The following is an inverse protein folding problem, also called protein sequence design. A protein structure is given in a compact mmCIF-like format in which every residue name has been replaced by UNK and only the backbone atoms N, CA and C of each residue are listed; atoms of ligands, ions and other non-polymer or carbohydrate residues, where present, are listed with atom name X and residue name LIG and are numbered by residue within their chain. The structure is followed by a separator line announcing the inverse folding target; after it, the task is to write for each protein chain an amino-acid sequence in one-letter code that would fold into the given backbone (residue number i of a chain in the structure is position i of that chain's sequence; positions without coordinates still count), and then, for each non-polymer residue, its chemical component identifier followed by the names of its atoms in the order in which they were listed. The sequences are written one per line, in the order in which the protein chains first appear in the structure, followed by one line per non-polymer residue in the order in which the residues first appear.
data_IF_498079157051
#
_entry.id   IF_498079157051
#
_cell.length_a   1.000
_cell.length_b   1.000
_cell.length_c   1.000
_cell.angle_alpha   90.00
_cell.angle_beta   90.00
_cell.angle_gamma   90.00
#
_symmetry.space_group_name_H-M   'P 1'
#
loop_
_entity.id
_entity.type
_entity.pdbx_description
1 polymer ?
#
# COMPACT_ATOMS: atom_id res chain seq x y z
N UNK A 1 1.28 16.90 -13.80
CA UNK A 1 2.62 16.64 -14.69
C UNK A 1 2.32 15.49 -14.75
N UNK A 2 2.66 14.64 -15.77
CA UNK A 2 2.25 13.61 -15.89
C UNK A 2 3.73 12.89 -15.57
N UNK A 3 3.41 11.67 -14.22
CA UNK A 3 4.08 11.24 -13.19
C UNK A 3 4.78 10.10 -13.67
N UNK A 4 5.57 9.76 -14.32
CA UNK A 4 5.89 8.62 -15.29
C UNK A 4 6.36 7.84 -13.80
N UNK A 5 6.15 6.01 -14.23
CA UNK A 5 6.53 5.07 -13.43
C UNK A 5 7.86 4.56 -13.77
N UNK A 6 7.84 3.54 -13.15
CA UNK A 6 9.11 2.42 -13.63
C UNK A 6 9.32 2.01 -14.87
N UNK A 7 8.32 1.43 -15.86
CA UNK A 7 8.28 1.24 -16.63
C UNK A 7 7.81 2.46 -18.05
N UNK A 8 7.92 3.34 -17.59
CA UNK A 8 7.59 4.29 -18.52
C UNK A 8 9.38 5.23 -18.49
N UNK A 9 10.55 4.34 -17.81
CA UNK A 9 11.46 4.78 -18.06
C UNK A 9 12.16 3.37 -18.32
N UNK A 10 11.66 2.76 -19.22
CA UNK A 10 12.15 1.17 -19.81
C UNK A 10 12.73 -0.10 -18.04
N UNK A 11 11.96 0.20 -17.14
CA UNK A 11 12.93 -0.55 -16.53
C UNK A 11 11.74 -1.60 -15.94
N UNK A 12 11.59 -2.57 -16.08
CA UNK A 12 10.58 -3.83 -16.10
C UNK A 12 11.23 -4.50 -14.56
N UNK A 13 10.21 -5.12 -13.81
CA UNK A 13 10.54 -5.60 -12.76
C UNK A 13 9.84 -7.49 -12.64
N UNK A 14 10.49 -7.89 -12.82
CA UNK A 14 9.90 -9.44 -12.26
C UNK A 14 10.07 -10.19 -14.06
N UNK A 15 9.07 -11.13 -14.32
CA UNK A 15 9.06 -11.70 -15.15
C UNK A 15 7.38 -11.90 -15.93
N UNK A 16 6.22 -11.70 -14.88
CA UNK A 16 5.23 -11.92 -15.14
C UNK A 16 4.85 -10.84 -16.20
N UNK A 17 3.24 -11.06 -16.29
CA UNK A 17 2.79 -9.97 -17.46
C UNK A 17 1.94 -9.50 -16.30
N UNK A 18 2.17 -7.99 -16.79
CA UNK A 18 1.08 -7.08 -15.63
C UNK A 18 -0.33 -7.02 -16.02
N UNK A 19 -1.14 -6.72 -15.35
CA UNK A 19 -2.57 -6.01 -15.45
C UNK A 19 -2.68 -4.84 -16.83
N UNK A 20 -3.82 -4.29 -17.03
CA UNK A 20 -3.87 -3.50 -18.15
C UNK A 20 -3.39 -2.11 -17.47
N UNK A 21 -3.41 -1.64 -15.91
CA UNK A 21 -3.32 -0.31 -15.92
C UNK A 21 -1.68 -0.54 -14.94
N UNK A 22 -1.48 -2.23 -14.55
CA UNK A 22 -0.58 -2.20 -13.74
C UNK A 22 -0.90 -1.36 -12.42
N UNK A 23 -2.19 -1.97 -11.68
CA UNK A 23 -2.57 -1.03 -10.83
C UNK A 23 -3.13 -2.41 -9.74
N UNK A 24 -3.30 -2.11 -8.57
CA UNK A 24 -4.14 -2.81 -7.72
C UNK A 24 -5.23 -2.83 -8.05
N UNK A 25 -5.98 -1.82 -8.61
CA UNK A 25 -7.56 -1.83 -9.31
C UNK A 25 -7.53 -2.48 -10.55
N UNK A 26 -6.27 -3.48 -11.03
CA UNK A 26 -6.48 -4.36 -12.32
C UNK A 26 -7.34 -6.11 -11.84
N UNK A 27 -7.43 -5.79 -10.17
CA UNK A 27 -8.18 -6.85 -9.43
C UNK A 27 -9.70 -6.50 -9.79
N UNK A 28 -10.63 -7.54 -10.40
CA UNK A 28 -12.13 -7.12 -10.50
C UNK A 28 -12.89 -6.52 -9.39
N UNK A 29 -13.32 -5.43 -9.41
CA UNK A 29 -14.16 -4.71 -8.65
C UNK A 29 -13.30 -3.62 -7.74
N UNK A 30 -12.27 -3.69 -7.17
CA UNK A 30 -11.67 -2.58 -6.77
C UNK A 30 -11.18 -1.60 -6.92
N UNK A 31 -11.71 -0.90 -6.08
CA UNK A 31 -11.06 0.82 -7.05
C UNK A 31 -10.02 1.63 -5.19
N UNK A 32 -9.49 2.39 -5.62
CA UNK A 32 -8.62 3.64 -4.68
C UNK A 32 -9.16 5.07 -4.94
N UNK A 33 -8.77 5.59 -3.94
CA UNK A 33 -9.17 7.14 -3.81
C UNK A 33 -8.04 7.99 -2.57
N UNK A 34 -7.86 8.78 -3.25
CA UNK A 34 -7.38 9.83 -2.44
C UNK A 34 -7.77 10.68 -1.60
N UNK A 35 -7.80 11.37 -0.17
CA UNK A 35 -7.68 12.88 0.45
C UNK A 35 -6.60 13.34 0.92
N UNK A 36 -6.10 14.35 0.31
CA UNK A 36 -4.63 15.10 0.49
C UNK A 36 -4.54 16.01 1.08
N UNK A 37 -4.12 16.48 2.31
CA UNK A 37 -3.98 17.18 2.99
C UNK A 37 -2.51 18.31 3.13
N UNK A 38 -2.62 19.00 2.45
CA UNK A 38 -1.20 19.96 1.96
C UNK A 38 -1.65 21.69 2.24
N UNK A 39 -1.36 21.94 3.60
CA UNK A 39 -0.86 23.35 4.07
C UNK A 39 -0.01 23.65 4.24
N UNK A 40 -0.02 25.18 5.26
CA UNK A 40 1.41 25.31 5.59
C UNK A 40 2.43 24.67 7.04
N UNK A 41 0.88 23.74 7.15
CA UNK A 41 1.26 22.95 8.16
C UNK A 41 1.44 21.17 8.11
N UNK A 42 0.60 21.07 6.96
CA UNK A 42 0.60 19.58 7.43
C UNK A 42 1.12 18.99 5.57
N UNK A 43 1.57 17.73 5.37
CA UNK A 43 1.96 16.92 4.66
C UNK A 43 1.55 15.83 4.88
N UNK A 44 0.01 15.09 4.45
CA UNK A 44 -0.37 14.14 5.02
C UNK A 44 -1.69 13.94 4.44
N UNK A 45 -2.81 12.68 4.72
CA UNK A 45 -3.34 12.49 3.96
C UNK A 45 -4.20 11.06 4.26
N UNK A 46 -5.15 10.43 3.87
CA UNK A 46 -6.36 9.61 3.84
C UNK A 46 -6.05 8.79 2.36
N UNK A 47 -5.45 7.30 2.16
CA UNK A 47 -5.90 6.96 0.74
C UNK A 47 -6.94 5.93 1.23
N UNK A 48 -7.98 5.60 0.72
CA UNK A 48 -8.91 4.61 0.70
C UNK A 48 -8.92 3.10 -0.08
N UNK A 49 -8.93 2.34 0.20
CA UNK A 49 -9.14 0.81 -1.02
C UNK A 49 -10.85 0.37 -0.75
N UNK A 50 -11.38 0.70 -1.64
CA UNK A 50 -12.89 -0.13 -1.91
C UNK A 50 -12.87 -1.42 -2.36
N UNK A 51 -12.38 -2.53 -1.62
CA UNK A 51 -12.05 -3.80 -2.51
C UNK A 51 -13.44 -4.77 -3.25
N UNK A 52 -14.55 -4.34 -2.85
CA UNK A 52 -15.72 -4.38 -3.76
C UNK A 52 -16.60 -3.51 -3.71
N UNK A 53 -17.48 -3.11 -4.91
CA UNK A 53 -18.85 -2.64 -4.54
C UNK A 53 -19.67 -3.22 -4.12
N UNK A 54 -20.81 -2.69 -3.26
CA UNK A 54 -22.07 -2.94 -2.65
C UNK A 54 -21.36 -2.89 -1.03
N UNK A 55 -22.21 -3.23 -0.01
CA UNK A 55 -21.96 -3.31 1.53
C UNK A 55 -21.21 -4.42 1.92
N UNK A 56 -19.98 -4.25 2.28
CA UNK A 56 -18.85 -5.50 2.56
C UNK A 56 -19.55 -6.08 3.66
N UNK A 57 -20.11 -5.60 4.82
CA UNK A 57 -20.61 -5.80 5.84
C UNK A 57 -21.24 -7.25 5.69
N UNK A 58 -22.28 -6.79 4.94
CA UNK A 58 -23.66 -7.58 4.61
C UNK A 58 -22.86 -8.86 3.57
N UNK A 59 -21.75 -8.89 2.80
CA UNK A 59 -21.22 -9.50 1.77
C UNK A 59 -19.46 -9.33 2.32
N UNK A 60 -18.94 -10.19 2.80
CA UNK A 60 -18.20 -9.99 3.44
C UNK A 60 -16.61 -10.94 2.29
N UNK A 61 -15.60 -10.48 2.15
CA UNK A 61 -13.99 -11.28 1.74
C UNK A 61 -13.45 -11.99 2.50
N UNK A 62 -12.78 -12.84 1.82
CA UNK A 62 -11.78 -13.57 2.69
C UNK A 62 -10.44 -12.97 2.56
N UNK A 63 -10.04 -12.96 3.67
CA UNK A 63 -8.81 -11.23 4.14
C UNK A 63 -7.70 -12.23 5.17
N UNK A 64 -6.66 -11.87 5.07
CA UNK A 64 -5.86 -11.93 5.74
C UNK A 64 -4.69 -10.98 6.29
N UNK A 65 -4.02 -11.13 7.01
CA UNK A 65 -3.19 -10.57 7.82
C UNK A 65 -1.51 -10.99 7.51
N UNK A 66 -0.27 -10.06 7.70
CA UNK A 66 0.88 -10.83 7.91
C UNK A 66 1.60 -9.44 8.44
N UNK A 67 2.27 -9.72 9.82
CA UNK A 67 3.28 -8.92 10.60
C UNK A 67 4.49 -9.05 9.71
N UNK A 68 5.07 -8.89 8.91
CA UNK A 68 6.95 -8.46 8.66
C UNK A 68 7.60 -8.06 9.56
N UNK A 69 7.42 -6.74 10.59
CA UNK A 69 7.87 -5.98 11.50
C UNK A 69 6.76 -5.18 12.13
N UNK A 70 6.29 -5.50 13.74
CA UNK A 70 5.18 -4.90 14.39
C UNK A 70 5.76 -3.35 14.74
N UNK A 71 6.49 -2.74 14.65
CA UNK A 71 6.45 -1.83 15.43
C UNK A 71 5.31 -0.66 14.48
N UNK A 72 3.90 -0.83 14.90
CA UNK A 72 3.04 0.25 14.45
C UNK A 72 2.04 -0.18 15.18
N UNK A 73 0.83 0.52 14.56
CA UNK A 73 -0.47 0.65 15.27
C UNK A 73 -1.69 0.65 14.04
N UNK A 74 -1.40 -0.44 12.99
CA UNK A 74 -2.61 -1.25 12.41
C UNK A 74 -3.83 -1.73 13.30
N UNK A 75 -4.97 -1.37 12.66
CA UNK A 75 -6.19 -1.61 13.57
C UNK A 75 -6.85 -2.54 12.38
N UNK A 76 -7.72 -3.56 12.95
CA UNK A 76 -8.90 -4.48 12.63
C UNK A 76 -7.98 -5.87 12.14
N UNK A 77 -6.54 -6.21 12.16
CA UNK A 77 -5.89 -7.58 12.09
C UNK A 77 -6.65 -8.34 13.23
N UNK A 78 -6.87 -8.62 14.29
CA UNK A 78 -7.84 -9.55 14.67
C UNK A 78 -8.41 -9.94 14.42
N UNK A 79 -9.62 -9.64 13.97
CA UNK A 79 -10.97 -10.02 12.92
C UNK A 79 -10.25 -10.80 11.40
N UNK A 80 -9.24 -10.26 10.43
CA UNK A 80 -8.66 -10.65 9.84
C UNK A 80 -7.84 -11.56 9.99
N UNK A 81 -7.39 -12.06 11.20
CA UNK A 81 -6.49 -13.29 11.32
C UNK A 81 -7.58 -14.63 12.14
N UNK A 82 -8.36 -14.27 12.91
CA UNK A 82 -9.08 -15.24 13.60
C UNK A 82 -10.34 -15.83 12.79
N UNK A 83 -10.60 -14.69 12.18
CA UNK A 83 -12.18 -15.01 11.36
C UNK A 83 -11.75 -15.18 9.30
N UNK A 84 -10.91 -14.83 9.23
CA UNK A 84 -10.72 -14.57 7.93
C UNK A 84 -11.34 -13.82 7.05
N UNK A 85 -12.18 -12.88 7.33
CA UNK A 85 -12.95 -11.86 6.71
C UNK A 85 -12.59 -10.16 6.98
N UNK A 86 -12.83 -9.44 6.03
CA UNK A 86 -12.66 -8.30 5.63
C UNK A 86 -14.27 -7.72 5.34
N UNK A 87 -15.02 -6.73 6.40
CA UNK A 87 -16.39 -6.05 6.26
C UNK A 87 -16.06 -5.06 5.94
N UNK A 88 -15.31 -3.80 5.64
CA UNK A 88 -14.84 -2.83 6.13
C UNK A 88 -14.10 -2.18 4.56
N UNK A 89 -14.07 -1.17 3.76
CA UNK A 89 -13.09 -0.56 3.36
C UNK A 89 -11.67 -0.77 4.17
N UNK A 90 -10.47 -0.68 3.37
CA UNK A 90 -9.47 -0.90 4.29
C UNK A 90 -8.82 0.78 3.73
N UNK A 91 -8.38 1.62 4.69
CA UNK A 91 -8.14 3.02 4.51
C UNK A 91 -6.44 2.77 5.47
N UNK A 92 -5.75 3.42 4.47
CA UNK A 92 -4.26 4.06 5.07
C UNK A 92 -3.98 5.65 5.68
N UNK A 93 -3.09 6.29 6.76
CA UNK A 93 -3.31 7.07 6.86
C UNK A 93 -1.85 7.18 7.74
N UNK A 94 -1.61 8.49 8.34
CA UNK A 94 -0.60 8.62 8.87
C UNK A 94 -0.76 8.43 10.40
N UNK A 95 0.08 7.71 11.13
CA UNK A 95 0.12 7.24 12.40
C UNK A 95 -0.84 7.75 13.70
N UNK A 96 -0.89 8.99 14.11
CA UNK A 96 -1.80 9.48 14.75
C UNK A 96 -3.14 9.38 14.31
N UNK A 97 -3.62 9.68 13.58
CA UNK A 97 -5.21 9.50 12.64
C UNK A 97 -5.84 8.41 13.00
N UNK A 98 -4.80 6.97 12.99
CA UNK A 98 -5.67 5.90 12.75
C UNK A 98 -6.82 5.72 14.03
N UNK A 99 -7.08 6.47 15.40
CA UNK A 99 -8.38 6.26 15.51
C UNK A 99 -9.37 7.03 15.27
N UNK A 100 -9.10 8.36 14.58
CA UNK A 100 -10.16 8.82 14.20
C UNK A 100 -10.70 8.12 12.62
N UNK A 101 -9.92 7.71 12.05
CA UNK A 101 -9.78 7.10 10.54
C UNK A 101 -10.98 5.55 11.28
N UNK A 102 -10.54 5.30 12.03
CA UNK A 102 -11.39 3.95 12.62
C UNK A 102 -12.65 4.40 13.02
N UNK A 103 -12.58 5.34 13.69
CA UNK A 103 -14.00 5.99 14.16
C UNK A 103 -15.13 6.45 12.56
N UNK A 104 -14.68 7.02 11.46
CA UNK A 104 -14.89 7.54 10.47
C UNK A 104 -15.14 6.14 9.94
N UNK A 105 -14.47 4.86 9.75
CA UNK A 105 -14.67 3.78 9.28
C UNK A 105 -16.17 2.94 9.64
N UNK A 106 -16.17 2.80 10.98
CA UNK A 106 -17.74 2.44 11.75
C UNK A 106 -18.80 3.48 11.32
N UNK A 107 -18.87 4.48 11.52
CA UNK A 107 -20.07 5.63 11.01
C UNK A 107 -20.25 5.66 9.55
N UNK A 108 -19.28 5.29 8.87
CA UNK A 108 -19.46 4.86 7.41
C UNK A 108 -20.34 3.34 6.90
N UNK A 109 -19.53 2.08 7.93
CA UNK A 109 -20.18 1.28 7.63
C UNK A 109 -21.82 0.77 8.20
N UNK A 110 -21.59 1.51 9.23
CA UNK A 110 -23.42 2.04 9.78
C UNK A 110 -24.19 2.36 9.22
N UNK A 111 -23.85 3.37 8.50
CA UNK A 111 -24.32 4.18 7.03
C UNK A 111 -24.94 3.43 6.35
N UNK A 112 -23.85 2.67 5.60
CA UNK A 112 -24.18 1.53 4.25
C UNK A 112 -24.75 0.54 4.88
N UNK A 113 -25.02 0.16 6.14
CA UNK A 113 -26.03 -0.92 6.88
C UNK A 113 -27.38 -0.38 7.02
N UNK A 114 -27.84 1.03 7.66
CA UNK A 114 -28.81 1.74 7.18
C UNK A 114 -29.64 1.36 6.13
N UNK A 115 -28.78 2.22 5.29
CA UNK A 115 -29.18 2.47 3.71
C UNK A 115 -30.02 1.29 3.32
N UNK A 116 -28.85 -0.27 3.32
CA UNK A 116 -29.31 -1.21 3.17
C UNK A 116 -30.18 -2.10 3.70
N UNK A 117 -31.00 -1.38 4.88
CA UNK A 117 -31.70 -2.17 6.10
C UNK A 117 -30.97 -3.49 6.59
N UNK A 118 -29.88 -3.56 6.63
CA UNK A 118 -28.70 -4.48 7.14
C UNK A 118 -28.62 -4.58 8.76
N UNK A 119 -29.07 -5.17 9.61
CA UNK A 119 -28.65 -5.03 10.83
C UNK A 119 -26.95 -4.90 11.59
N UNK A 120 -26.28 -4.05 12.23
CA UNK A 120 -25.38 -3.60 12.18
C UNK A 120 -25.26 -3.57 13.92
N UNK A 121 -24.61 -4.56 14.64
CA UNK A 121 -24.41 -4.04 15.98
C UNK A 121 -22.90 -3.96 15.90
N UNK A 122 -22.04 -4.60 15.41
CA UNK A 122 -20.18 -4.63 15.42
C UNK A 122 -19.76 -3.88 14.59
N UNK A 123 -18.48 -3.31 14.31
CA UNK A 123 -17.76 -3.19 13.20
C UNK A 123 -16.42 -3.08 13.66
N UNK A 124 -15.43 -3.81 12.56
CA UNK A 124 -14.04 -3.83 12.38
C UNK A 124 -13.41 -3.19 11.50
N UNK A 125 -13.21 -1.64 12.05
CA UNK A 125 -12.46 -0.93 10.72
C UNK A 125 -10.87 -1.62 10.93
N UNK A 126 -10.56 -1.38 9.55
CA UNK A 126 -9.39 -1.47 8.81
C UNK A 126 -8.59 -0.77 8.56
N UNK A 127 -7.59 -0.14 9.36
CA UNK A 127 -6.38 1.04 8.65
C UNK A 127 -4.97 0.65 9.29
N UNK A 128 -4.03 0.82 8.16
CA UNK A 128 -3.36 0.90 8.25
C UNK A 128 -2.04 2.25 8.25
N UNK A 129 -1.34 2.40 8.33
CA UNK A 129 -0.19 3.56 8.96
C UNK A 129 0.77 3.69 8.50
N UNK A 130 1.76 5.21 8.54
CA UNK A 130 3.08 5.26 8.14
C UNK A 130 3.44 6.15 9.33
N UNK A 131 4.28 6.35 9.30
CA UNK A 131 4.94 7.95 10.42
C UNK A 131 5.49 8.42 9.44
N UNK A 132 4.27 9.52 9.62
CA UNK A 132 5.08 11.05 8.75
C UNK A 132 5.32 12.10 9.39
N UNK A 133 6.19 12.15 10.27
CA UNK A 133 6.21 13.17 11.16
C UNK A 133 7.52 14.00 10.41
N UNK A 134 8.53 13.46 9.99
CA UNK A 134 9.26 14.50 9.25
C UNK A 134 8.80 15.81 7.71
N UNK A 135 8.02 15.19 7.60
CA UNK A 135 6.84 16.44 6.87
C UNK A 135 5.51 17.09 6.96
N UNK A 136 5.14 16.38 8.42
CA UNK A 136 4.23 16.84 9.17
C UNK A 136 3.54 17.07 10.50
N UNK A 137 3.34 17.83 10.78
CA UNK A 137 2.69 17.67 12.17
C UNK A 137 1.76 17.00 12.66
N UNK A 138 2.48 15.78 13.41
CA UNK A 138 1.17 15.30 14.01
C UNK A 138 0.54 15.20 15.24
N UNK A 139 0.86 16.09 15.73
CA UNK A 139 0.05 16.32 17.11
C UNK A 139 -1.22 17.03 16.36
N UNK A 140 -1.55 17.54 15.65
CA UNK A 140 -2.67 17.99 14.91
C UNK A 140 -3.81 16.96 14.29
N UNK A 141 -3.11 16.21 13.80
CA UNK A 141 -4.18 15.15 13.75
C UNK A 141 -5.30 15.05 12.29
N UNK A 142 -4.53 15.87 12.06
CA UNK A 142 -6.04 16.89 10.92
C UNK A 142 -6.95 15.73 9.85
N UNK A 143 -6.61 14.86 9.85
CA UNK A 143 -6.86 13.62 9.03
C UNK A 143 -8.48 12.49 9.81
N UNK A 144 -10.16 12.38 9.57
CA UNK A 144 -10.61 12.14 10.02
C UNK A 144 -11.81 11.78 8.90
N UNK A 145 -13.68 12.03 9.44
CA UNK A 145 -14.52 11.62 8.15
C UNK A 145 -14.17 12.08 7.09
N UNK A 146 -14.23 13.98 7.11
CA UNK A 146 -14.07 14.25 6.12
C UNK A 146 -13.37 14.02 4.56
N UNK A 147 -12.00 13.40 4.95
CA UNK A 147 -11.08 13.17 4.13
C UNK A 147 -11.32 11.51 3.71
N UNK A 148 -12.07 10.45 5.13
CA UNK A 148 -12.22 9.54 4.39
C UNK A 148 -13.62 10.06 3.49
N UNK A 149 -14.71 10.59 3.57
CA UNK A 149 -15.53 10.63 2.65
C UNK A 149 -14.78 11.38 1.32
N UNK A 150 -13.98 12.41 1.91
CA UNK A 150 -13.23 12.71 0.32
C UNK A 150 -12.35 11.89 -0.73
N UNK A 151 -12.35 10.55 0.13
CA UNK A 151 -10.84 9.70 -0.50
C UNK A 151 -11.97 8.88 -1.23
N UNK A 152 -13.36 8.67 -0.07
CA UNK A 152 -14.42 7.49 -1.23
C UNK A 152 -15.34 8.22 -2.22
N UNK A 153 -15.19 9.56 -2.32
CA UNK A 153 -15.54 10.05 -3.16
C UNK A 153 -15.03 10.05 -4.75
N UNK A 154 -13.77 10.12 -4.15
CA UNK A 154 -12.30 10.05 -5.40
C UNK A 154 -12.19 8.98 -5.61
N UNK A 155 -12.90 7.74 -5.34
CA UNK A 155 -12.58 6.25 -5.36
C UNK A 155 -12.75 6.04 -6.90
N UNK A 156 -11.32 5.37 -7.83
CA UNK A 156 -11.42 5.08 -9.10
C UNK A 156 -10.35 4.16 -9.47
N UNK A 157 -11.14 2.79 -10.68
CA UNK A 157 -9.98 2.07 -10.87
C UNK A 157 -8.33 3.19 -11.39
N UNK A 158 -8.71 4.28 -11.79
CA UNK A 158 -7.25 4.89 -12.30
C UNK A 158 -7.05 5.99 -11.18
N UNK A 159 -6.51 5.75 -10.38
CA UNK A 159 -5.78 6.52 -9.72
C UNK A 159 -4.27 7.05 -9.37
N UNK A 160 -4.08 8.06 -8.66
CA UNK A 160 -2.80 8.71 -8.44
C UNK A 160 -1.59 8.13 -7.46
N UNK A 161 -0.55 8.12 -7.78
CA UNK A 161 0.46 7.87 -7.15
C UNK A 161 1.51 8.48 -6.95
N UNK A 162 2.58 8.15 -5.82
CA UNK A 162 3.42 9.08 -5.70
C UNK A 162 3.08 10.35 -4.14
N UNK A 163 3.13 11.22 -3.93
CA UNK A 163 2.78 12.30 -2.69
C UNK A 163 1.34 12.54 -2.83
N UNK A 164 0.41 11.84 -2.83
CA UNK A 164 -1.34 11.75 -2.99
C UNK A 164 -1.61 11.21 -1.45
N UNK A 165 -2.55 11.30 -0.95
CA UNK A 165 -3.61 10.87 -0.02
C UNK A 165 -2.46 10.36 1.22
N UNK A 166 -2.59 8.96 2.10
CA UNK A 166 -1.72 8.65 2.62
C UNK A 166 -0.53 8.77 2.74
N UNK A 167 0.06 8.96 1.35
CA UNK A 167 1.68 8.90 0.96
C UNK A 167 2.51 10.31 0.71
N UNK A 168 1.56 10.96 1.15
CA UNK A 168 1.86 12.63 0.70
C UNK A 168 3.09 13.34 2.24
N UNK A 169 3.10 12.57 2.96
CA UNK A 169 4.01 13.17 4.36
C UNK A 169 5.05 11.96 4.19
N UNK A 170 5.20 11.24 3.11
CA UNK A 170 6.18 10.00 3.81
C UNK A 170 7.48 9.83 3.21
N UNK A 171 8.54 9.57 3.68
CA UNK A 171 9.97 8.84 3.18
C UNK A 171 10.18 8.36 2.82
N UNK A 172 10.51 7.42 1.88
CA UNK A 172 11.13 6.14 1.39
C UNK A 172 12.62 6.48 1.18
N UNK A 173 13.56 5.23 1.17
CA UNK A 173 14.85 5.35 0.96
C UNK A 173 15.53 6.70 0.88
N UNK A 174 15.24 7.59 2.10
CA UNK A 174 15.70 9.19 2.31
C UNK A 174 15.25 9.30 1.28
N UNK A 175 14.50 9.57 0.39
CA UNK A 175 14.25 10.17 -1.16
C UNK A 175 12.42 10.84 -0.45
N UNK A 176 11.67 11.26 -1.29
CA UNK A 176 10.07 11.02 -1.33
C UNK A 176 9.44 10.15 -1.70
N UNK A 177 8.94 9.39 -0.08
CA UNK A 177 7.82 8.44 -0.84
C UNK A 177 6.22 8.41 -1.17
N UNK A 178 5.74 7.71 -0.96
CA UNK A 178 3.87 7.94 -1.29
C UNK A 178 3.77 6.52 -1.54
N UNK A 179 2.49 6.37 -2.06
CA UNK A 179 1.50 5.64 -3.05
C UNK A 179 2.30 5.00 -4.02
N UNK A 180 2.40 4.17 -3.84
CA UNK A 180 2.35 3.17 -5.48
C UNK A 180 1.80 1.93 -5.09
N UNK A 181 1.77 1.58 -6.57
CA UNK A 181 1.11 -0.08 -7.44
C UNK A 181 1.36 -0.61 -8.50
N UNK A 182 1.29 -1.71 -8.53
CA UNK A 182 1.85 -2.84 -9.41
C UNK A 182 0.66 -4.24 -9.42
N UNK A 183 0.56 -4.52 -10.61
CA UNK A 183 -0.37 -5.87 -10.89
C UNK A 183 0.54 -7.07 -11.72
N UNK A 184 0.31 -8.32 -11.39
CA UNK A 184 0.64 -9.34 -12.23
C UNK A 184 -0.53 -10.28 -12.64
N UNK A 185 -0.68 -10.94 -13.68
CA UNK A 185 -1.42 -12.05 -14.37
C UNK A 185 -0.93 -12.86 -13.87
N UNK A 186 -1.73 -14.47 -13.31
CA UNK A 186 -1.50 -15.52 -12.55
C UNK A 186 -2.30 -16.42 -13.58
N UNK A 187 -1.46 -17.28 -14.12
CA UNK A 187 -2.46 -17.99 -15.09
C UNK A 187 -2.45 -20.18 -14.34
N UNK A 188 -3.45 -20.56 -14.50
CA UNK A 188 -3.86 -21.21 -13.88
C UNK A 188 -4.92 -22.55 -14.19
N UNK A 189 -4.22 -23.27 -14.82
CA UNK A 189 -5.41 -24.14 -15.33
C UNK A 189 -5.87 -23.67 -16.56
N UNK A 190 -5.39 -22.48 -17.05
CA UNK A 190 -5.75 -21.93 -18.60
C UNK A 190 -6.71 -20.49 -18.29
N UNK A 191 -6.72 -19.93 -16.94
CA UNK A 191 -7.79 -19.53 -16.81
C UNK A 191 -6.74 -17.91 -16.03
N UNK A 192 -6.78 -17.06 -16.53
CA UNK A 192 -6.24 -15.73 -15.84
C UNK A 192 -6.92 -14.88 -14.91
N UNK A 193 -5.77 -14.86 -13.64
CA UNK A 193 -6.10 -14.08 -12.80
C UNK A 193 -5.45 -13.30 -12.33
N UNK A 194 -5.96 -12.13 -11.72
CA UNK A 194 -4.73 -11.07 -11.27
C UNK A 194 -4.68 -10.82 -9.24
N UNK A 195 -2.91 -10.20 -9.45
CA UNK A 195 -2.97 -9.85 -7.98
C UNK A 195 -2.07 -8.56 -8.14
N UNK A 196 -3.11 -7.66 -7.40
CA UNK A 196 -2.19 -6.40 -7.48
C UNK A 196 -1.76 -6.26 -5.78
N UNK A 197 -0.88 -5.17 -6.21
CA UNK A 197 0.14 -4.57 -4.83
C UNK A 197 -0.29 -3.40 -4.72
N UNK A 198 -0.44 -2.79 -3.52
CA UNK A 198 -0.45 -0.99 -3.27
C UNK A 198 -0.02 -0.75 -2.20
N UNK A 199 1.14 0.05 -1.99
CA UNK A 199 2.13 0.39 -1.16
C UNK A 199 1.98 1.74 -0.32
N UNK A 200 1.90 1.97 0.90
CA UNK A 200 2.24 3.21 1.33
C UNK A 200 3.63 3.38 2.05
N UNK A 201 5.03 3.66 0.90
CA UNK A 201 6.06 3.49 1.42
C UNK A 201 6.46 4.68 2.45
N UNK A 202 7.15 4.17 3.71
CA UNK A 202 8.09 5.13 4.59
C UNK A 202 8.91 4.55 5.39
N UNK A 203 10.65 3.88 4.70
CA UNK A 203 11.08 3.16 5.02
C UNK A 203 12.35 3.46 4.50
N UNK A 204 13.20 2.92 5.29
CA UNK A 204 14.70 2.61 4.69
C UNK A 204 15.84 3.70 4.41
N UNK A 205 16.93 3.59 4.50
CA UNK A 205 18.14 4.09 4.21
C UNK A 205 18.29 4.50 2.67
N UNK A 206 19.03 5.68 2.14
CA UNK A 206 19.32 5.87 0.75
C UNK A 206 20.41 5.05 0.38
N UNK A 207 21.28 4.57 1.85
CA UNK A 207 22.70 3.35 1.02
C UNK A 207 22.22 2.26 0.28
N UNK A 208 20.71 1.73 1.01
CA UNK A 208 20.53 0.63 0.73
C UNK A 208 19.75 0.39 -0.20
N UNK A 209 19.14 1.26 -1.06
CA UNK A 209 17.96 1.17 -2.10
C UNK A 209 18.89 0.64 -3.41
N UNK A 210 18.00 -0.42 -3.81
CA UNK A 210 18.20 -1.00 -5.10
C UNK A 210 16.89 -1.29 -5.84
N UNK A 211 17.62 -0.82 -7.24
CA UNK A 211 16.80 -1.34 -8.52
C UNK A 211 16.91 -1.85 -9.36
N UNK A 212 15.91 -3.26 -9.44
CA UNK A 212 16.01 -3.98 -10.75
C UNK A 212 17.48 -5.05 -9.97
N UNK A 213 18.20 -4.94 -8.67
CA UNK A 213 19.53 -5.49 -8.27
C UNK A 213 20.59 -4.70 -8.27
N UNK A 214 20.46 -3.32 -8.99
CA UNK A 214 21.46 -2.05 -9.12
C UNK A 214 21.44 -1.42 -8.17
N UNK A 215 22.82 -1.37 -7.50
CA UNK A 215 22.44 -0.43 -5.65
C UNK A 215 22.84 1.07 -6.08
N UNK A 216 21.34 1.60 -6.50
CA UNK A 216 20.99 2.83 -7.52
C UNK A 216 21.00 4.04 -5.96
N UNK A 217 21.24 3.51 -4.57
CA UNK A 217 21.32 4.52 -3.67
C UNK A 217 22.58 4.94 -3.42
N UNK A 218 23.61 4.10 -3.77
CA UNK A 218 25.51 4.25 -3.69
C UNK A 218 25.50 5.15 -4.80
N UNK A 219 24.94 4.76 -5.71
CA UNK A 219 25.27 5.38 -7.32
C UNK A 219 24.62 7.11 -6.80
N UNK A 220 23.64 7.49 -6.18
CA UNK A 220 22.78 8.57 -6.05
C UNK A 220 23.59 9.42 -4.67
N UNK A 221 23.80 9.21 -3.62
CA UNK A 221 24.85 9.43 -3.11
C UNK A 221 26.08 9.69 -3.68
N UNK A 222 26.65 9.29 -5.02
CA UNK A 222 27.77 10.29 -5.31
C UNK A 222 27.69 11.35 -5.91
N UNK A 223 26.30 11.33 -6.53
CA UNK A 223 25.37 12.68 -7.28
C UNK A 223 25.66 14.00 -6.01
N UNK A 224 24.85 13.40 -4.90
CA UNK A 224 24.33 14.46 -3.90
C UNK A 224 25.61 14.72 -3.14
N UNK A 225 26.53 13.99 -2.95
CA UNK A 225 27.71 14.01 -1.81
C UNK A 225 27.29 14.69 -0.30
N UNK A 226 25.79 13.76 0.10
CA UNK A 226 25.38 13.58 1.22
C UNK A 226 25.78 12.51 2.63
N UNK A 227 25.70 13.52 3.76
CA UNK A 227 26.44 12.46 4.73
C UNK A 227 25.47 11.06 4.65
N UNK A 228 25.59 9.97 5.27
CA UNK A 228 25.09 8.56 5.45
C UNK A 228 23.98 9.29 6.73
N UNK A 229 22.55 8.41 6.24
CA UNK A 229 21.50 8.20 6.60
C UNK A 229 21.44 7.75 7.84
N UNK A 230 20.74 8.46 8.91
CA UNK A 230 20.75 8.25 10.47
C UNK A 230 20.04 6.56 9.92
N UNK A 231 19.87 5.78 11.37
CA UNK A 231 19.10 4.64 11.34
C UNK A 231 17.88 4.06 10.56
N UNK A 232 17.13 3.09 9.95
CA UNK A 232 16.08 3.15 9.17
C UNK A 232 15.39 2.72 10.55
N UNK A 233 13.84 3.82 10.61
CA UNK A 233 12.65 3.69 11.44
C UNK A 233 11.67 4.28 11.07
N UNK A 234 11.61 3.49 10.14
CA UNK A 234 10.43 3.76 8.99
C UNK A 234 9.37 2.52 8.77
N UNK A 235 8.56 2.52 8.25
CA UNK A 235 7.11 1.41 8.01
C UNK A 235 6.78 1.43 6.78
N UNK A 236 6.47 0.07 5.74
CA UNK A 236 5.91 -0.29 5.17
C UNK A 236 3.92 -0.52 4.98
N UNK A 237 3.13 -0.03 4.76
CA UNK A 237 1.54 -0.98 4.50
C UNK A 237 2.10 -1.03 2.99
N UNK A 238 1.29 -2.74 3.51
CA UNK A 238 1.72 -3.34 1.68
C UNK A 238 0.00 -3.55 1.72
N UNK A 239 -0.75 -3.76 0.65
CA UNK A 239 -2.51 -4.22 0.50
C UNK A 239 -2.12 -4.90 -1.01
N UNK A 240 -2.47 -6.40 -0.59
CA UNK A 240 -2.76 -7.37 -1.99
C UNK A 240 -3.89 -7.49 -1.54
N UNK A 241 -4.34 -7.44 -3.38
CA UNK A 241 -5.83 -7.73 -3.41
C UNK A 241 -5.81 -8.99 -4.59
N UNK A 242 -6.33 -9.60 -5.01
CA UNK A 242 -6.98 -10.85 -6.20
C UNK A 242 -8.18 -11.56 -6.10
N UNK A 243 -8.30 -11.55 -7.29
CA UNK A 243 -8.88 -12.76 -7.92
C UNK A 243 -8.77 -14.03 -7.88
N UNK A 244 -8.18 -14.82 -6.98
CA UNK A 244 -7.39 -16.14 -7.06
C UNK A 244 -8.86 -16.43 -6.32
N UNK A 245 -9.16 -18.15 -6.12
CA UNK A 245 -10.09 -18.72 -5.36
C UNK A 245 -9.08 -19.38 -4.55
N UNK A 246 -8.82 -18.69 -3.07
CA UNK A 246 -7.80 -18.34 -2.35
C UNK A 246 -8.46 -19.16 -0.60
N UNK A 247 -8.41 -19.26 0.07
CA UNK A 247 -8.54 -19.76 1.30
C UNK A 247 -8.17 -18.47 1.89
N UNK A 248 -8.94 -18.05 3.39
CA UNK A 248 -7.51 -17.62 4.14
C UNK A 248 -6.07 -17.80 4.22
N UNK A 249 -5.93 -18.95 4.79
CA UNK A 249 -4.61 -20.12 5.17
C UNK A 249 -3.59 -19.98 3.56
N UNK A 250 -4.32 -19.67 2.28
CA UNK A 250 -3.23 -19.83 1.47
C UNK A 250 -3.32 -17.76 0.92
N UNK A 251 -4.04 -17.57 1.20
CA UNK A 251 -3.37 -16.13 1.77
C UNK A 251 -2.83 -15.34 2.39
N UNK A 252 -2.30 -15.97 3.19
CA UNK A 252 -1.63 -15.72 4.64
C UNK A 252 -0.21 -16.30 4.10
N UNK A 253 -0.50 -17.49 2.93
CA UNK A 253 0.96 -17.84 2.47
C UNK A 253 1.16 -16.68 1.34
N UNK A 254 0.50 -15.96 0.53
CA UNK A 254 0.61 -14.79 -0.53
C UNK A 254 1.35 -14.15 0.25
N UNK A 255 0.84 -13.47 1.17
CA UNK A 255 1.03 -11.95 1.89
C UNK A 255 2.34 -12.17 2.41
N UNK A 256 3.19 -13.43 3.29
CA UNK A 256 4.25 -13.52 3.64
C UNK A 256 5.21 -13.52 2.41
N UNK A 257 5.29 -13.55 1.08
CA UNK A 257 6.30 -13.10 -0.13
C UNK A 257 6.25 -11.69 -0.19
N UNK A 258 5.34 -10.80 0.24
CA UNK A 258 5.31 -9.29 0.27
C UNK A 258 6.70 -8.96 0.77
N UNK A 259 7.43 -9.48 1.58
CA UNK A 259 8.76 -9.58 2.31
C UNK A 259 10.04 -9.68 1.57
N UNK A 260 9.65 -10.35 0.44
CA UNK A 260 10.68 -10.86 -0.43
C UNK A 260 10.40 -9.44 -1.56
N UNK A 261 9.67 -9.18 -2.03
CA UNK A 261 9.38 -7.47 -2.55
C UNK A 261 9.79 -6.26 -1.77
N UNK A 262 9.45 -6.22 -1.11
CA UNK A 262 10.44 -5.44 0.15
C UNK A 262 11.96 -5.46 0.21
N UNK A 263 12.37 -7.24 0.51
CA UNK A 263 13.90 -7.18 0.43
C UNK A 263 14.96 -6.87 -0.66
N UNK A 264 14.15 -7.02 -1.96
CA UNK A 264 14.34 -6.75 -3.32
C UNK A 264 14.75 -5.16 -3.46
N UNK A 265 14.15 -4.57 -3.23
CA UNK A 265 14.42 -2.88 -2.63
C UNK A 265 15.47 -2.16 -1.78
N UNK A 266 16.31 -3.22 -1.39
CA UNK A 266 17.21 -3.15 -0.17
C UNK A 266 16.83 -3.01 1.40
N UNK A 267 15.45 -2.67 1.63
CA UNK A 267 14.81 -3.04 2.96
C UNK A 267 15.49 -4.45 3.52
N UNK A 268 15.99 -4.12 4.88
CA UNK A 268 16.48 -5.36 6.41
C UNK A 268 15.48 -5.45 6.63
N UNK A 269 14.13 -4.40 7.05
CA UNK A 269 13.60 -4.74 7.75
C UNK A 269 14.11 -4.42 9.49
N UNK A 270 14.23 -3.02 9.75
CA UNK A 270 14.47 -2.58 10.88
C UNK A 270 13.86 -2.90 12.04
N UNK A 271 14.47 -2.51 13.10
CA UNK A 271 13.45 -3.27 14.11
C UNK A 271 12.62 -1.91 14.82
N UNK A 272 12.51 -0.52 13.95
CA UNK A 272 11.89 -0.04 14.81
C UNK A 272 10.93 0.17 13.49
N UNK A 273 10.85 -0.43 12.14
CA UNK A 273 9.93 -1.00 11.20
C UNK A 273 8.60 -1.28 11.51
N UNK A 274 7.56 -0.88 11.22
CA UNK A 274 5.88 -1.48 10.81
C UNK A 274 5.98 -2.06 9.75
N UNK A 275 6.20 -3.28 9.46
CA UNK A 275 6.06 -3.31 7.85
C UNK A 275 4.95 -4.50 8.10
N UNK A 276 3.74 -4.15 7.25
CA UNK A 276 2.56 -5.23 7.58
C UNK A 276 1.82 -5.26 6.67
N UNK A 277 1.21 -6.47 6.11
CA UNK A 277 0.70 -6.96 4.89
C UNK A 277 -0.71 -6.85 4.89
N UNK A 278 -1.79 -5.85 4.43
CA UNK A 278 -3.26 -6.85 4.69
C UNK A 278 -3.64 -7.30 3.20
N UNK A 279 -4.48 -7.99 3.22
CA UNK A 279 -4.59 -8.98 1.48
C UNK A 279 -6.39 -9.45 1.78
N UNK A 280 -6.63 -9.73 0.34
CA UNK A 280 -8.27 -9.92 0.23
C UNK A 280 -8.09 -10.61 -1.07
N UNK A 281 -9.46 -11.57 -1.29
CA UNK A 281 -9.46 -11.84 -2.20
C UNK A 281 -11.06 -11.63 -2.52
N UNK A 282 -11.17 -11.51 -4.01
CA UNK A 282 -12.52 -11.05 -4.63
C UNK A 282 -13.11 -12.31 -5.11
N UNK A 283 -12.58 -13.42 -5.20
CA UNK A 283 -13.00 -14.62 -5.75
C UNK A 283 -14.53 -15.50 -4.68
N UNK A 284 -15.03 -15.23 -3.78
CA UNK A 284 -15.55 -16.03 -2.95
C UNK A 284 -15.98 -14.38 -2.11
N UNK A 285 -17.37 -14.72 -1.81
CA UNK A 285 -18.23 -13.44 -1.63
C UNK A 285 -19.33 -14.48 0.02
N UNK A 286 -18.99 -13.58 0.99
CA UNK A 286 -19.39 -14.45 2.62
C UNK A 286 -20.28 -13.50 2.39
N UNK A 287 -21.45 -13.78 2.09
CA UNK A 287 -22.99 -13.53 2.11
C UNK A 287 -23.52 -13.90 3.67
N UNK A 288 -24.05 -12.94 4.50
CA UNK A 288 -24.61 -13.12 6.06
C UNK A 288 -25.52 -13.53 5.84
N UNK A 289 -26.65 -13.76 4.57
CA UNK A 289 -27.58 -14.41 4.89
C UNK A 289 -27.84 -15.68 3.60
N UNK A 290 -26.85 -16.25 3.92
CA UNK A 290 -26.47 -17.93 3.83
C UNK A 290 -26.62 -18.57 4.16
N UNK A 291 -26.97 -19.95 4.45
CA UNK A 291 -27.22 -21.01 4.95
C UNK A 291 -26.09 -21.51 6.05
N UNK A 292 -25.97 -22.02 6.93
CA UNK A 292 -25.24 -22.65 7.68
C UNK A 292 -23.95 -23.11 7.09
N UNK A 293 -24.46 -23.68 5.53
CA UNK A 293 -23.43 -24.15 5.00
C UNK A 293 -22.93 -23.64 3.80
N UNK A 294 -21.80 -23.48 3.80
CA UNK A 294 -20.76 -22.36 2.61
C UNK A 294 -20.01 -23.41 1.52
N UNK A 295 -20.38 -22.91 0.38
CA UNK A 295 -19.66 -23.53 -0.92
C UNK A 295 -18.74 -22.47 -1.02
N UNK A 296 -17.71 -22.97 -1.36
CA UNK A 296 -16.29 -21.98 -1.69
C UNK A 296 -15.53 -22.57 -2.41
N UNK A 297 -14.75 -22.03 -4.09
CA UNK A 297 -14.31 -22.08 -4.70
C UNK A 297 -12.58 -22.14 -4.39
N UNK A 298 -11.83 -23.51 -4.32
CA UNK A 298 -10.18 -23.37 -3.90
C UNK A 298 -9.63 -23.89 -5.28
N UNK A 299 -7.98 -22.94 -4.66
CA UNK A 299 -7.45 -23.29 -5.75
C UNK A 299 -6.35 -24.73 -4.92
N UNK A 300 -5.61 -25.80 -6.07
CA UNK A 300 -4.81 -26.45 -5.09
C UNK A 300 -3.55 -25.73 -4.62
N UNK A 301 -2.90 -26.36 -3.85
CA UNK A 301 -1.66 -25.86 -2.75
C UNK A 301 -0.47 -25.78 -3.91
N UNK A 302 -0.62 -27.08 -4.87
CA UNK A 302 0.41 -26.63 -5.96
C UNK A 302 0.77 -25.65 -6.89
N UNK A 303 -1.09 -25.29 -6.99
CA UNK A 303 -0.80 -23.97 -7.87
C UNK A 303 -0.77 -22.51 -7.64
N UNK A 304 0.03 -22.70 -6.27
CA UNK A 304 0.29 -21.17 -5.52
C UNK A 304 1.65 -20.81 -6.16
N UNK A 305 2.67 -21.42 -6.58
CA UNK A 305 4.20 -20.62 -7.03
C UNK A 305 3.51 -19.67 -7.67
N UNK A 306 2.72 -19.53 -9.09
CA UNK A 306 2.88 -18.35 -9.63
C UNK A 306 1.99 -16.91 -8.66
N UNK A 307 1.28 -17.28 -8.02
CA UNK A 307 0.60 -16.15 -6.69
C UNK A 307 1.98 -15.42 -6.06
N UNK A 308 2.65 -16.82 -5.92
CA UNK A 308 3.58 -15.99 -4.20
C UNK A 308 4.66 -14.98 -5.43
N UNK A 309 5.10 -15.83 -6.52
CA UNK A 309 6.64 -14.79 -7.40
C UNK A 309 5.88 -13.23 -7.83
N UNK A 310 4.11 -13.65 -7.91
CA UNK A 310 3.42 -12.09 -8.82
C UNK A 310 3.24 -11.37 -7.23
N UNK A 311 2.93 -12.06 -6.01
CA UNK A 311 3.22 -10.75 -4.89
C UNK A 311 4.47 -10.50 -4.47
N UNK A 312 5.68 -11.40 -4.60
CA UNK A 312 7.11 -10.78 -4.42
C UNK A 312 7.93 -9.45 -5.54
N UNK A 313 7.07 -9.60 -6.94
CA UNK A 313 7.23 -8.98 -8.02
C UNK A 313 6.25 -7.24 -7.95
N UNK A 314 4.91 -7.70 -7.90
CA UNK A 314 3.82 -6.96 -7.43
C UNK A 314 4.06 -5.98 -6.61
N UNK A 315 4.99 -6.17 -5.27
CA UNK A 315 5.26 -5.51 -3.99
C UNK A 315 6.25 -4.63 -4.70
N UNK A 316 7.50 -5.39 -5.40
CA UNK A 316 8.64 -4.32 -5.58
C UNK A 316 8.86 -3.59 -6.30
N UNK A 317 7.73 -3.64 -8.02
CA UNK A 317 7.34 -2.44 -8.47
C UNK A 317 6.61 -1.26 -7.60
N UNK A 318 6.05 -1.68 -7.30
CA UNK A 318 5.05 -0.98 -6.36
C UNK A 318 5.34 -0.18 -5.61
N UNK A 319 6.71 -0.46 -4.63
CA UNK A 319 7.98 0.46 -4.49
C UNK A 319 8.43 0.97 -4.73
N UNK A 320 8.67 0.79 -5.90
CA UNK A 320 9.73 1.60 -6.88
C UNK A 320 9.06 2.77 -7.64
N UNK A 321 7.52 2.35 -8.04
CA UNK A 321 6.73 3.00 -8.47
C UNK A 321 6.17 4.65 -7.31
N UNK A 322 6.00 4.20 -6.20
CA UNK A 322 5.68 5.34 -5.32
C UNK A 322 7.11 6.20 -4.97
N UNK A 323 8.35 5.82 -5.32
CA UNK A 323 9.69 6.91 -5.48
C UNK A 323 9.38 7.12 -6.76
N UNK A 324 8.91 6.47 -8.04
CA UNK A 324 9.38 7.18 -9.27
C UNK A 324 8.34 8.66 -9.74
N UNK A 325 6.96 8.15 -9.30
CA UNK A 325 5.92 9.25 -8.68
C UNK A 325 5.63 9.76 -8.03
N UNK A 326 6.50 10.29 -6.76
CA UNK A 326 6.82 11.08 -5.62
C UNK A 326 7.25 12.48 -6.29
N UNK A 327 6.89 13.86 -6.19
CA UNK A 327 7.39 14.78 -6.75
C UNK A 327 8.63 15.32 -5.31
N UNK A 328 9.13 16.20 -5.56
CA UNK A 328 10.17 16.65 -4.63
C UNK A 328 8.69 17.62 -3.32
N UNK A 329 9.46 17.35 -2.40
CA UNK A 329 8.84 17.93 -0.87
C UNK A 329 9.06 19.11 -0.38
N UNK A 330 9.01 20.39 -0.19
CA UNK A 330 9.38 20.81 0.92
C UNK A 330 8.90 21.44 2.04
N UNK A 331 9.00 20.88 2.78
CA UNK A 331 8.10 21.36 4.30
C UNK A 331 8.99 22.36 5.18
N UNK A 332 8.10 23.48 6.10
CA UNK A 332 9.15 24.10 7.13
C UNK A 332 8.20 23.93 8.14
N UNK A 333 9.43 24.36 9.35
CA UNK A 333 8.80 23.80 10.29
C UNK A 333 8.27 22.51 10.75
N UNK A 334 8.99 21.74 10.53
CA UNK A 334 8.72 20.09 10.52
C UNK A 334 9.83 19.23 11.25
N UNK A 335 11.21 19.53 11.49
CA UNK A 335 11.77 19.24 11.82
C UNK A 335 11.61 18.95 13.52
N UNK A 336 12.85 17.89 14.10
CA UNK A 336 12.38 17.73 15.28
C UNK A 336 12.24 18.50 16.36
N UNK A 337 12.56 20.41 16.38
CA UNK A 337 12.70 21.25 17.11
C UNK A 337 11.61 22.75 16.26
N UNK A 338 10.84 21.56 15.62
CA UNK A 338 9.68 22.14 14.68
C UNK A 338 9.87 23.33 14.03
N UNK A 339 11.39 23.58 13.86
CA UNK A 339 11.76 25.51 13.45
C UNK A 339 12.77 25.08 11.71
N UNK A 340 12.50 23.55 11.42
CA UNK A 340 13.54 23.05 10.56
C UNK A 340 13.05 22.98 8.92
N UNK A 341 13.20 23.55 8.05
CA UNK A 341 12.70 23.30 6.83
C UNK A 341 13.79 22.03 5.91
N UNK A 342 12.83 20.92 5.92
CA UNK A 342 13.06 19.65 5.27
C UNK A 342 12.75 19.66 3.84
N UNK A 343 13.86 18.90 3.31
CA UNK A 343 13.58 18.60 1.70
C UNK A 343 13.77 17.69 1.18
N UNK A 344 13.04 16.92 0.77
CA UNK A 344 13.28 15.54 0.48
C UNK A 344 12.92 15.48 -1.19
N UNK A 345 13.57 15.07 -1.88
CA UNK A 345 14.24 14.84 -3.65
C UNK A 345 13.45 13.81 -4.12
N UNK A 346 12.75 14.14 -5.16
CA UNK A 346 12.10 12.91 -5.93
C UNK A 346 12.94 11.59 -6.89
N UNK A 347 12.88 11.04 -6.64
CA UNK A 347 13.83 10.11 -7.25
C UNK A 347 13.89 9.77 -8.57
N UNK A 348 12.58 10.44 -9.22
CA UNK A 348 12.75 10.71 -10.15
C UNK A 348 13.79 11.96 -11.22
N UNK A 349 14.15 12.66 -10.45
CA UNK A 349 15.53 13.84 -10.64
C UNK A 349 16.54 12.84 -10.88
N UNK A 350 16.87 11.72 -10.27
CA UNK A 350 18.27 10.83 -10.52
C UNK A 350 18.01 9.90 -11.43
N UNK A 351 16.52 9.44 -12.13
CA UNK A 351 16.74 8.47 -12.61
C UNK A 351 17.27 8.85 -14.07
N UNK A 352 17.14 10.15 -14.80
CA UNK A 352 17.88 10.31 -16.02
C UNK A 352 19.23 9.92 -16.10
N UNK A 353 20.52 10.18 -14.60
CA UNK A 353 21.86 9.53 -14.27
C UNK A 353 21.93 8.21 -14.42
N UNK A 354 21.00 7.37 -13.93
CA UNK A 354 21.17 5.93 -13.36
C UNK A 354 21.25 4.82 -14.77
N UNK A 355 19.46 5.46 -15.31
CA UNK A 355 19.21 4.90 -16.78
C UNK A 355 20.25 3.71 -17.47
N UNK A 356 21.87 4.74 -17.85
CA UNK A 356 22.55 3.95 -18.70
C UNK A 356 23.04 2.80 -17.93
N UNK A 357 22.93 2.73 -16.95
CA UNK A 357 23.74 1.39 -15.72
C UNK A 357 22.83 0.44 -15.43
N UNK A 358 21.12 1.01 -15.49
CA UNK A 358 19.81 0.17 -15.14
C UNK A 358 19.72 -0.72 -16.37
N UNK A 359 19.56 0.10 -17.52
CA UNK A 359 19.21 -0.76 -19.08
C UNK A 359 20.44 -1.90 -19.55
N UNK A 360 21.73 -1.58 -19.02
CA UNK A 360 22.53 -2.66 -19.29
C UNK A 360 22.33 -3.71 -18.59
N UNK A 361 21.76 -4.24 -17.33
CA UNK A 361 21.48 -5.25 -16.93
C UNK A 361 19.91 -6.23 -17.70
N UNK A 362 19.73 -5.76 -18.57
CA UNK A 362 18.14 -6.50 -18.85
C UNK A 362 19.08 -7.45 -20.40
#
# INVERSE_FOLDING_TARGET
MNRKRLRDWGIAIGELPTGPRNKLSDVPGVTVGHATVADSGHNTGLTVILPASGNLYADKLIAASHIINGYGKTAGSIQLDELGTLETPIALTGTLNVGKVSDALVAYTMAECDRDGVACRSVNPVVGETNDAVLNRLADRPVGAAELAAAIADAGADFDEGDVGAGRGTMCMGLKGGIGSASRIVTVGGQHFTLGALVQTNFGRLDDLLVAGYPAGAAIRRIVSAPPAPEDKGSCMIIIGTDLPVSHRQLSRILRRAAVGLARTGSFVGHGSGDVVLGFTTANRLCREQDDLRQVTLLREEALDGAFRAAAESVEEAILNSLCTADRVTATGMGAAGNETVTLAGFSEFLPALLPALRGRG
#
